data_IF_673166203705
#
_entry.id   IF_673166203705
#
_cell.length_a   1.000
_cell.length_b   1.000
_cell.length_c   1.000
_cell.angle_alpha   90.00
_cell.angle_beta   90.00
_cell.angle_gamma   90.00
#
_symmetry.space_group_name_H-M   'P 1'
#
loop_
_entity.id
_entity.type
_entity.pdbx_description
1 polymer ?
#
# COMPACT_ATOMS: atom_id res chain seq x y z
N UNK A 1 0.77 -63.50 -26.82
CA UNK A 1 1.24 -63.72 -25.72
C UNK A 1 2.02 -61.65 -25.15
N UNK A 2 0.60 -61.26 -24.35
CA UNK A 2 0.55 -59.94 -23.83
C UNK A 2 0.95 -60.01 -22.55
N UNK A 3 2.30 -59.43 -21.98
CA UNK A 3 2.56 -58.84 -20.51
C UNK A 3 4.16 -58.17 -20.97
N UNK A 4 4.60 -57.15 -19.98
CA UNK A 4 4.63 -56.36 -18.66
C UNK A 4 5.17 -55.38 -18.59
N UNK A 5 4.30 -54.11 -18.50
CA UNK A 5 3.89 -52.95 -17.63
C UNK A 5 5.77 -52.18 -17.39
N UNK A 6 5.69 -51.01 -18.10
CA UNK A 6 6.35 -49.58 -16.73
C UNK A 6 6.35 -48.45 -17.42
N UNK A 7 5.74 -47.60 -16.55
CA UNK A 7 5.72 -46.07 -16.71
C UNK A 7 6.53 -45.37 -16.40
N UNK A 8 6.52 -44.13 -16.57
CA UNK A 8 7.07 -42.72 -16.79
C UNK A 8 6.87 -42.06 -15.81
N UNK A 9 8.00 -41.04 -15.05
CA UNK A 9 8.08 -40.44 -13.99
C UNK A 9 9.35 -40.19 -13.27
N UNK A 10 9.79 -39.20 -12.52
CA UNK A 10 9.87 -37.73 -13.09
C UNK A 10 11.36 -37.01 -13.14
N UNK A 11 11.00 -35.56 -13.54
CA UNK A 11 12.50 -35.07 -13.96
C UNK A 11 13.56 -34.73 -13.45
N UNK A 12 14.60 -32.75 -13.31
CA UNK A 12 14.34 -31.87 -13.55
C UNK A 12 14.72 -30.88 -14.78
N UNK A 13 13.97 -29.56 -14.72
CA UNK A 13 14.14 -28.44 -15.45
C UNK A 13 15.46 -28.13 -15.75
N UNK A 14 15.70 -27.57 -16.90
CA UNK A 14 16.54 -26.55 -17.29
C UNK A 14 15.86 -25.23 -18.05
N UNK A 15 14.71 -24.30 -17.98
CA UNK A 15 14.90 -23.31 -18.96
C UNK A 15 15.04 -22.23 -18.09
N UNK A 16 16.27 -21.56 -18.96
CA UNK A 16 16.98 -20.25 -18.49
C UNK A 16 15.97 -18.99 -18.30
N UNK A 17 16.17 -18.75 -16.59
CA UNK A 17 15.13 -17.79 -16.71
C UNK A 17 16.17 -16.27 -17.26
N UNK A 18 15.44 -15.76 -18.21
CA UNK A 18 15.48 -14.53 -18.45
C UNK A 18 15.25 -13.70 -17.29
N UNK A 19 16.62 -13.22 -17.17
CA UNK A 19 16.46 -12.15 -15.94
C UNK A 19 15.59 -11.03 -15.90
N UNK A 20 14.61 -10.06 -15.25
CA UNK A 20 14.31 -9.45 -15.27
C UNK A 20 14.81 -8.30 -14.85
N UNK A 21 15.36 -7.03 -15.61
CA UNK A 21 16.02 -5.77 -14.90
C UNK A 21 15.05 -5.74 -13.78
N UNK A 22 14.89 -5.71 -12.79
CA UNK A 22 14.27 -5.12 -11.13
C UNK A 22 14.57 -3.51 -11.43
N UNK A 23 13.29 -2.90 -11.03
CA UNK A 23 13.33 -1.31 -10.99
C UNK A 23 13.17 -1.56 -9.42
N UNK A 24 14.60 -1.80 -8.91
CA UNK A 24 14.91 -1.52 -7.82
C UNK A 24 15.92 -1.18 -7.40
N UNK A 25 16.62 -0.29 -8.37
CA UNK A 25 18.09 0.67 -7.61
C UNK A 25 17.57 1.91 -7.80
N UNK A 26 17.46 2.47 -6.53
CA UNK A 26 18.00 3.53 -6.34
C UNK A 26 16.74 4.67 -5.46
N UNK A 27 16.13 4.64 -4.35
CA UNK A 27 15.13 5.42 -3.74
C UNK A 27 15.90 6.27 -2.83
N UNK A 28 16.85 6.03 -2.51
CA UNK A 28 17.90 6.92 -1.57
C UNK A 28 18.39 7.82 -2.03
N UNK A 29 19.52 7.68 -3.21
CA UNK A 29 20.61 8.92 -3.97
C UNK A 29 21.52 8.95 -3.51
N UNK A 30 22.15 8.09 -2.70
CA UNK A 30 23.41 7.60 -2.17
C UNK A 30 24.46 7.51 -2.62
N UNK A 31 24.47 7.83 -4.53
CA UNK A 31 25.27 7.56 -5.37
C UNK A 31 25.32 8.72 -5.78
N UNK A 32 25.06 10.08 -6.08
CA UNK A 32 25.10 10.97 -6.63
C UNK A 32 26.22 12.47 -6.00
N UNK A 33 27.38 12.38 -6.56
CA UNK A 33 27.91 13.61 -6.03
C UNK A 33 26.95 14.95 -5.79
N UNK A 34 27.33 16.06 -5.34
CA UNK A 34 26.15 17.17 -5.32
C UNK A 34 26.72 18.34 -6.10
N UNK A 35 26.06 18.36 -7.62
CA UNK A 35 27.01 19.74 -8.03
C UNK A 35 27.12 21.01 -7.21
N UNK A 36 27.84 21.76 -7.31
CA UNK A 36 28.14 23.06 -6.68
C UNK A 36 26.98 23.73 -6.76
N UNK A 37 26.68 24.87 -5.70
CA UNK A 37 25.69 25.85 -6.04
C UNK A 37 26.15 26.31 -7.24
N UNK A 38 25.23 26.51 -8.05
CA UNK A 38 25.04 27.68 -8.94
C UNK A 38 24.04 29.17 -8.40
N UNK A 39 24.55 30.30 -8.37
CA UNK A 39 23.29 31.30 -7.20
C UNK A 39 21.78 31.39 -8.09
N UNK A 40 21.00 32.32 -6.86
CA UNK A 40 19.77 32.28 -7.49
C UNK A 40 19.83 32.67 -8.73
N UNK A 41 18.98 32.44 -9.54
CA UNK A 41 18.37 33.11 -11.17
C UNK A 41 17.69 34.27 -10.47
N UNK A 42 17.10 35.30 -11.60
CA UNK A 42 16.54 36.40 -11.27
C UNK A 42 15.11 35.88 -11.62
N UNK A 43 14.42 36.04 -10.47
CA UNK A 43 12.26 36.28 -10.92
C UNK A 43 12.57 36.76 -11.92
N UNK A 44 12.06 36.17 -13.17
CA UNK A 44 11.26 37.06 -14.12
C UNK A 44 10.18 36.43 -14.76
N UNK A 45 8.44 36.78 -14.57
CA UNK A 45 7.83 37.00 -15.83
C UNK A 45 7.03 35.04 -16.61
N UNK A 46 6.51 34.58 -15.69
CA UNK A 46 4.95 33.92 -16.83
C UNK A 46 5.25 32.48 -17.58
N UNK A 47 4.61 31.99 -16.14
CA UNK A 47 3.61 30.87 -16.66
C UNK A 47 3.04 30.11 -15.00
N UNK A 48 1.74 30.18 -15.02
CA UNK A 48 0.76 29.67 -14.43
C UNK A 48 0.80 28.36 -14.41
N UNK A 49 1.67 27.55 -13.87
CA UNK A 49 1.82 26.02 -13.72
C UNK A 49 1.16 25.21 -12.55
N UNK A 50 1.58 26.51 -10.99
CA UNK A 50 1.28 25.80 -10.14
C UNK A 50 0.50 26.75 -8.98
N UNK A 51 -1.21 26.78 -9.98
CA UNK A 51 -2.46 27.15 -8.80
C UNK A 51 -2.41 26.53 -7.62
N UNK A 52 -2.07 26.92 -6.84
CA UNK A 52 -2.44 25.25 -5.66
C UNK A 52 -3.60 25.29 -5.06
N UNK A 53 -4.23 24.51 -5.56
CA UNK A 53 -6.17 24.38 -5.37
C UNK A 53 -5.67 23.51 -4.25
N UNK A 54 -5.15 23.40 -3.78
CA UNK A 54 -5.26 22.76 -1.85
C UNK A 54 -4.81 23.55 -0.98
N UNK A 55 -5.07 25.29 -1.44
CA UNK A 55 -4.79 26.36 -0.57
C UNK A 55 -6.07 27.18 0.14
N UNK A 56 -6.75 26.07 -0.47
CA UNK A 56 -8.47 26.56 0.40
C UNK A 56 -9.07 25.46 0.14
N UNK A 57 -8.87 24.86 0.95
CA UNK A 57 -9.46 23.22 1.65
C UNK A 57 -10.11 23.59 2.79
N UNK A 58 -9.97 24.00 3.75
CA UNK A 58 -10.60 24.41 5.02
C UNK A 58 -10.97 23.05 5.20
N UNK A 59 -10.20 22.16 5.91
CA UNK A 59 -10.39 21.15 6.31
C UNK A 59 -12.08 20.89 7.14
N UNK A 60 -12.88 20.59 6.51
CA UNK A 60 -14.31 20.49 7.31
C UNK A 60 -14.28 19.06 7.49
N UNK A 61 -14.44 19.25 8.83
CA UNK A 61 -14.31 17.69 9.37
C UNK A 61 -15.99 17.54 9.74
N UNK A 62 -15.68 16.01 8.42
CA UNK A 62 -17.41 15.30 7.97
C UNK A 62 -17.43 14.90 9.64
N UNK A 63 -19.04 15.43 9.55
CA UNK A 63 -19.53 14.13 11.05
C UNK A 63 -19.20 12.76 10.74
N UNK A 64 -18.79 12.15 12.15
CA UNK A 64 -18.95 11.08 11.62
C UNK A 64 -20.17 10.11 11.72
N UNK A 65 -20.04 8.84 11.10
CA UNK A 65 -21.19 7.66 11.17
C UNK A 65 -21.72 7.85 12.28
N UNK A 66 -22.97 7.36 12.41
CA UNK A 66 -24.44 7.27 13.24
C UNK A 66 -23.68 5.83 13.79
N UNK A 67 -23.57 5.92 14.82
CA UNK A 67 -23.22 4.91 16.32
C UNK A 67 -21.18 4.83 16.09
N UNK A 68 -20.43 5.31 15.42
CA UNK A 68 -18.80 4.97 14.69
C UNK A 68 -18.23 5.12 16.41
N UNK A 69 -18.84 5.79 17.34
CA UNK A 69 -18.23 5.50 18.67
C UNK A 69 -18.26 3.95 19.45
N UNK A 70 -20.17 4.09 19.66
CA UNK A 70 -20.02 2.60 20.08
C UNK A 70 -19.21 1.25 19.07
N UNK A 71 -19.28 1.37 18.00
CA UNK A 71 -18.41 0.80 17.09
C UNK A 71 -17.26 0.53 17.73
N UNK A 72 -16.77 1.94 17.88
CA UNK A 72 -15.28 2.01 17.87
C UNK A 72 -14.92 0.92 19.28
N UNK A 73 -15.65 1.75 20.55
CA UNK A 73 -15.35 1.06 21.92
C UNK A 73 -15.83 -0.35 21.81
N UNK A 74 -16.61 -1.18 21.47
CA UNK A 74 -16.57 -2.56 20.88
C UNK A 74 -15.20 -3.21 20.48
N UNK A 75 -14.37 -2.63 19.99
CA UNK A 75 -12.99 -3.00 19.43
C UNK A 75 -11.35 -3.00 19.90
N UNK A 76 -12.09 -2.41 21.35
CA UNK A 76 -11.10 -1.96 22.33
C UNK A 76 -10.60 -3.02 22.97
N UNK A 77 -11.83 -4.23 23.32
CA UNK A 77 -11.53 -5.79 23.70
C UNK A 77 -12.02 -6.83 22.81
N UNK A 78 -11.69 -6.42 21.39
CA UNK A 78 -12.29 -7.44 20.39
C UNK A 78 -11.50 -7.16 18.94
N UNK A 79 -11.11 -8.24 18.64
CA UNK A 79 -10.06 -7.63 17.07
C UNK A 79 -11.08 -8.28 16.34
N UNK A 80 -12.21 -8.94 15.96
CA UNK A 80 -12.81 -9.35 15.02
C UNK A 80 -14.24 -8.77 15.12
N UNK A 81 -14.72 -8.18 13.99
CA UNK A 81 -15.94 -7.73 14.15
C UNK A 81 -16.65 -6.69 13.01
N UNK A 82 -18.13 -6.15 12.96
CA UNK A 82 -18.62 -5.25 11.83
C UNK A 82 -18.14 -3.99 12.58
N UNK A 83 -16.91 -3.10 12.12
CA UNK A 83 -17.14 -1.35 12.21
C UNK A 83 -18.35 -0.58 12.03
N UNK A 84 -18.02 -0.63 10.68
CA UNK A 84 -19.39 0.28 9.53
C UNK A 84 -20.04 -0.19 9.26
N UNK A 85 -21.65 -0.46 9.03
CA UNK A 85 -22.45 -0.78 7.67
C UNK A 85 -22.90 0.18 7.62
N UNK A 86 -23.88 0.14 6.23
CA UNK A 86 -24.90 1.26 5.98
C UNK A 86 -25.53 0.10 4.65
N UNK A 87 -26.85 0.46 3.95
CA UNK A 87 -27.01 -0.31 2.64
C UNK A 87 -26.75 -0.63 1.29
N UNK A 88 -25.12 -0.03 1.50
CA UNK A 88 -23.96 -0.16 0.30
C UNK A 88 -22.97 -0.76 0.85
N UNK A 89 -22.23 -0.82 1.85
CA UNK A 89 -20.65 -0.85 2.26
C UNK A 89 -21.24 -1.52 3.45
N UNK A 90 -20.15 -2.52 3.86
CA UNK A 90 -20.06 -3.16 5.17
C UNK A 90 -18.48 -2.88 5.12
N UNK A 91 -17.98 -2.49 6.42
CA UNK A 91 -16.35 -2.68 6.83
C UNK A 91 -16.37 -3.62 7.90
N UNK A 92 -15.98 -4.67 7.94
CA UNK A 92 -15.02 -5.69 8.72
C UNK A 92 -13.59 -5.45 9.22
N UNK A 93 -13.29 -5.46 10.44
CA UNK A 93 -11.95 -5.75 10.72
C UNK A 93 -11.78 -6.93 11.22
N UNK A 94 -10.73 -7.36 11.56
CA UNK A 94 -9.56 -8.43 11.81
C UNK A 94 -8.30 -8.55 12.01
N UNK A 95 -8.25 -8.27 13.49
CA UNK A 95 -6.64 -8.05 13.97
C UNK A 95 -6.06 -8.96 14.73
N UNK A 96 -5.04 -8.80 14.53
CA UNK A 96 -3.49 -9.83 15.45
C UNK A 96 -2.60 -9.08 15.94
N UNK A 97 -2.33 -8.58 17.33
CA UNK A 97 -1.25 -8.50 18.06
C UNK A 97 -0.57 -9.37 18.91
N UNK A 98 1.01 -8.74 18.74
CA UNK A 98 2.12 -9.70 19.56
C UNK A 98 3.12 -8.24 19.42
N UNK A 99 3.32 -8.94 21.11
CA UNK A 99 4.08 -7.25 22.13
C UNK A 99 3.84 -5.68 20.61
N UNK A 100 4.51 -5.20 20.76
CA UNK A 100 4.67 -4.12 19.83
C UNK A 100 4.01 -3.86 18.25
N UNK A 101 3.86 -5.42 18.03
CA UNK A 101 3.32 -5.24 16.99
C UNK A 101 1.90 -5.63 16.55
N UNK A 102 1.14 -5.00 15.20
CA UNK A 102 -0.23 -5.17 15.05
C UNK A 102 -0.29 -5.24 13.56
N UNK A 103 -1.32 -6.66 13.08
CA UNK A 103 -1.51 -6.53 11.76
C UNK A 103 -3.55 -6.34 11.94
N UNK A 104 -3.66 -5.20 10.96
CA UNK A 104 -5.28 -5.28 10.78
C UNK A 104 -5.77 -5.32 9.43
N UNK A 105 -6.38 -6.31 8.93
CA UNK A 105 -7.35 -6.48 7.47
C UNK A 105 -8.82 -5.98 8.00
N UNK A 106 -8.86 -5.25 6.76
CA UNK A 106 -9.65 -4.58 6.57
C UNK A 106 -11.21 -5.22 5.29
N UNK A 107 -12.20 -5.64 5.73
CA UNK A 107 -12.53 -6.35 4.87
C UNK A 107 -13.97 -5.87 4.32
#
# INVERSE_FOLDING_TARGET
SVDVNGGPEPAPASTSAVSTPSPSADLLGLGAAPPAPAGPPPSSGGSGLLVDVFSDSASVVAPLAPGSEDNFARFVCKNNGVLFENQLLQIGLKSEFRQNLGRMFIF
#
